data_IF_837269174321
#
_entry.id   IF_837269174321
#
_cell.length_a   1.000
_cell.length_b   1.000
_cell.length_c   1.000
_cell.angle_alpha   90.00
_cell.angle_beta   90.00
_cell.angle_gamma   90.00
#
_symmetry.space_group_name_H-M   'P 1'
#
loop_
_entity.id
_entity.type
_entity.pdbx_description
1 polymer ?
#
# COMPACT_ATOMS: atom_id res chain seq x y z
N UNK A 1 -38.07 -12.12 28.90
CA UNK A 1 -37.51 -11.20 28.92
C UNK A 1 -36.53 -11.21 27.76
N UNK A 2 -36.48 -10.28 27.49
CA UNK A 2 -36.00 -9.42 26.18
C UNK A 2 -34.44 -9.07 26.09
N UNK A 3 -33.90 -10.30 25.78
CA UNK A 3 -32.34 -10.07 25.81
C UNK A 3 -31.90 -9.01 24.49
N UNK A 4 -30.77 -7.89 24.99
CA UNK A 4 -31.09 -6.77 24.20
C UNK A 4 -29.58 -7.10 23.44
N UNK A 5 -29.66 -7.33 22.47
CA UNK A 5 -28.66 -7.60 21.53
C UNK A 5 -28.08 -6.02 21.51
N UNK A 6 -26.72 -6.13 21.91
CA UNK A 6 -25.77 -5.12 21.85
C UNK A 6 -24.77 -5.05 20.44
N UNK A 7 -25.05 -4.44 19.84
CA UNK A 7 -24.15 -4.61 18.44
C UNK A 7 -23.30 -2.68 18.76
N UNK A 8 -21.94 -3.83 18.46
CA UNK A 8 -20.84 -3.05 19.04
C UNK A 8 -20.50 -1.60 18.01
N UNK A 9 -20.47 -0.87 18.52
CA UNK A 9 -20.28 0.73 17.92
C UNK A 9 -18.53 0.56 17.96
N UNK A 10 -18.49 -0.20 16.11
CA UNK A 10 -16.91 0.46 15.67
C UNK A 10 -16.91 1.62 15.92
N UNK A 11 -15.75 2.07 16.73
CA UNK A 11 -15.34 3.41 17.24
C UNK A 11 -14.95 4.22 15.95
N UNK A 12 -15.34 5.46 16.01
CA UNK A 12 -15.05 6.19 14.58
C UNK A 12 -13.89 6.93 14.34
N UNK A 13 -13.21 6.62 15.78
CA UNK A 13 -12.11 7.10 15.90
C UNK A 13 -10.94 6.24 14.91
N UNK A 14 -11.40 5.08 14.66
CA UNK A 14 -10.10 3.97 14.14
C UNK A 14 -10.48 4.24 12.76
N UNK A 15 -11.53 4.98 12.06
CA UNK A 15 -10.80 5.45 10.85
C UNK A 15 -10.29 6.78 10.27
N UNK A 16 -10.29 6.93 11.56
CA UNK A 16 -9.65 8.53 11.20
C UNK A 16 -7.44 8.55 11.43
N UNK A 17 -7.58 7.22 12.34
CA UNK A 17 -6.51 6.51 12.24
C UNK A 17 -5.62 5.97 10.85
N UNK A 18 -6.36 5.53 10.54
CA UNK A 18 -6.47 4.87 9.18
C UNK A 18 -5.95 5.24 7.88
N UNK A 19 -6.74 6.52 8.12
CA UNK A 19 -6.87 7.68 7.15
C UNK A 19 -5.61 8.43 7.22
N UNK A 20 -5.52 8.63 8.22
CA UNK A 20 -3.37 9.18 8.49
C UNK A 20 -2.67 8.60 8.19
N UNK A 21 -2.32 7.21 8.25
CA UNK A 21 -1.70 6.19 8.05
C UNK A 21 -1.84 6.14 6.86
N UNK A 22 -2.62 6.24 6.04
CA UNK A 22 -2.93 5.80 4.39
C UNK A 22 -1.86 7.15 3.73
N UNK A 23 -1.85 8.40 4.44
CA UNK A 23 -1.58 9.60 3.96
C UNK A 23 -0.09 9.29 4.08
N UNK A 24 0.72 9.31 5.46
CA UNK A 24 2.05 9.10 5.44
C UNK A 24 2.51 8.60 4.58
N UNK A 25 2.57 7.03 4.19
CA UNK A 25 2.88 5.85 3.53
C UNK A 25 2.81 6.26 1.93
N UNK A 26 1.48 6.86 1.44
CA UNK A 26 1.31 7.31 0.54
C UNK A 26 2.43 9.01 -0.27
N UNK A 27 2.58 9.77 1.03
CA UNK A 27 3.64 10.60 0.72
C UNK A 27 5.16 10.38 0.85
N UNK A 28 5.23 9.29 1.80
CA UNK A 28 6.70 8.39 1.87
C UNK A 28 7.29 8.19 0.57
N UNK A 29 6.05 6.98 -0.04
CA UNK A 29 6.30 6.27 -0.79
C UNK A 29 6.66 7.33 -2.25
N UNK A 30 6.27 8.41 -2.61
CA UNK A 30 5.99 9.17 -3.34
C UNK A 30 7.23 10.01 -3.22
N UNK A 31 7.85 10.46 -2.36
CA UNK A 31 9.38 10.89 -1.76
C UNK A 31 10.31 10.25 -2.63
N UNK A 32 10.12 8.88 -2.22
CA UNK A 32 11.74 7.83 -3.05
C UNK A 32 11.42 7.98 -4.49
N UNK A 33 10.02 7.63 -5.05
CA UNK A 33 9.91 7.48 -6.32
C UNK A 33 9.95 8.69 -7.21
N UNK A 34 10.29 9.99 -6.64
CA UNK A 34 10.30 10.95 -7.57
C UNK A 34 12.14 11.15 -7.22
N UNK A 35 12.41 11.25 -6.33
CA UNK A 35 13.83 10.72 -6.05
C UNK A 35 14.45 10.00 -7.19
N UNK A 36 14.12 8.23 -7.24
CA UNK A 36 14.10 7.93 -7.92
C UNK A 36 14.29 7.99 -9.49
N UNK A 37 13.36 8.95 -9.65
CA UNK A 37 12.90 9.67 -11.36
C UNK A 37 11.73 8.47 -11.84
N UNK A 38 10.69 8.34 -11.00
CA UNK A 38 9.68 7.24 -11.45
C UNK A 38 8.93 7.97 -12.31
N UNK A 39 8.45 7.04 -12.95
CA UNK A 39 7.20 7.73 -13.61
C UNK A 39 6.01 7.41 -12.96
N UNK A 40 5.79 6.66 -11.93
CA UNK A 40 4.49 6.37 -11.33
C UNK A 40 4.36 7.02 -10.20
N UNK A 41 2.86 7.19 -9.58
CA UNK A 41 2.99 8.32 -8.65
C UNK A 41 2.06 7.30 -7.67
N UNK A 42 1.62 7.27 -6.16
CA UNK A 42 1.08 7.04 -5.32
C UNK A 42 -0.12 7.34 -5.26
N UNK A 43 -1.48 6.67 -5.51
CA UNK A 43 -2.68 7.25 -5.20
C UNK A 43 -3.47 6.87 -4.28
N UNK A 44 -3.89 5.53 -4.62
CA UNK A 44 -4.38 4.35 -3.49
C UNK A 44 -3.45 3.31 -3.26
N UNK A 45 -2.81 3.32 -2.06
CA UNK A 45 -1.37 2.72 -1.45
C UNK A 45 -2.09 0.83 -1.49
N UNK A 46 -3.32 0.85 -1.38
CA UNK A 46 -3.79 -0.64 -1.06
C UNK A 46 -4.08 -1.29 -2.79
N UNK A 47 -4.70 -0.22 -3.52
CA UNK A 47 -4.72 -0.73 -4.80
C UNK A 47 -3.54 -0.37 -6.11
N UNK A 48 -2.53 0.34 -6.18
CA UNK A 48 -1.09 0.86 -6.52
C UNK A 48 -0.55 -0.54 -6.06
N UNK A 49 -0.01 -0.67 -4.92
CA UNK A 49 0.86 -1.99 -4.80
C UNK A 49 0.47 -3.53 -4.77
N UNK A 50 -1.14 -3.86 -5.47
CA UNK A 50 -2.23 -4.87 -5.55
C UNK A 50 -1.01 -5.61 -6.26
N UNK A 51 -0.21 -5.60 -7.37
CA UNK A 51 0.46 -6.50 -8.54
C UNK A 51 2.04 -6.40 -7.41
N UNK A 52 2.69 -5.52 -6.84
CA UNK A 52 3.68 -6.09 -6.39
C UNK A 52 5.04 -5.21 -7.00
N UNK A 53 4.45 -4.47 -8.30
CA UNK A 53 5.19 -3.96 -9.08
C UNK A 53 5.58 -2.51 -8.48
N UNK A 54 4.97 -1.99 -8.06
CA UNK A 54 5.31 -0.32 -6.95
C UNK A 54 6.14 -0.66 -6.07
N UNK A 55 5.56 -2.10 -5.16
CA UNK A 55 6.22 -1.92 -4.17
C UNK A 55 7.82 -2.45 -4.14
N UNK A 56 7.81 -3.13 -5.43
CA UNK A 56 9.42 -3.34 -5.95
C UNK A 56 9.73 -2.29 -6.10
N UNK A 57 9.59 -1.18 -6.52
CA UNK A 57 10.11 0.18 -7.32
C UNK A 57 10.39 1.12 -6.14
N UNK A 58 9.60 1.26 -4.83
CA UNK A 58 9.51 1.82 -3.64
C UNK A 58 10.84 1.29 -3.16
N UNK A 59 10.99 -0.22 -2.61
CA UNK A 59 12.18 -0.86 -2.46
C UNK A 59 13.37 -0.60 -3.15
N UNK A 60 13.32 -0.73 -4.19
CA UNK A 60 14.77 -0.19 -5.23
C UNK A 60 14.97 1.17 -5.08
N UNK A 61 14.11 1.96 -4.74
CA UNK A 61 14.48 3.71 -4.38
C UNK A 61 15.08 3.90 -3.29
N UNK A 62 14.75 3.00 -2.30
CA UNK A 62 14.79 3.11 -1.00
C UNK A 62 16.05 2.69 -0.68
N UNK A 63 16.85 1.32 -0.99
CA UNK A 63 17.57 1.00 -0.94
C UNK A 63 18.84 0.93 -1.58
N UNK A 64 18.36 1.08 -2.85
CA UNK A 64 19.22 1.49 -4.24
C UNK A 64 19.56 0.01 -4.79
N UNK A 65 19.07 -1.25 -4.15
CA UNK A 65 19.88 -2.39 -4.87
C UNK A 65 17.86 -3.02 -5.49
N UNK A 66 18.53 -3.49 -6.33
CA UNK A 66 17.45 -4.44 -7.07
C UNK A 66 16.87 -5.37 -6.22
N UNK A 67 15.58 -5.36 -6.78
CA UNK A 67 14.70 -6.53 -6.45
C UNK A 67 15.06 -7.94 -7.07
N UNK A 68 15.02 -9.05 -6.39
CA UNK A 68 15.70 -10.27 -7.39
C UNK A 68 14.69 -10.48 -7.81
N UNK A 69 14.51 -11.55 -8.66
CA UNK A 69 13.10 -12.01 -9.45
C UNK A 69 11.91 -11.64 -9.22
N UNK A 70 12.30 -10.49 -9.73
CA UNK A 70 10.60 -9.17 -9.88
C UNK A 70 10.23 -10.08 -11.28
N UNK A 71 8.58 -10.34 -10.95
CA UNK A 71 7.97 -10.68 -12.47
C UNK A 71 7.13 -9.16 -12.73
N UNK A 72 8.13 -9.26 -13.94
CA UNK A 72 7.95 -7.55 -14.27
C UNK A 72 6.54 -7.68 -15.26
N UNK A 73 5.56 -8.65 -15.24
CA UNK A 73 4.47 -8.65 -15.88
C UNK A 73 3.46 -9.82 -15.14
N UNK A 74 3.29 -9.47 -14.30
CA UNK A 74 2.24 -10.67 -13.33
C UNK A 74 0.70 -10.55 -14.29
N UNK A 75 0.45 -11.86 -14.36
CA UNK A 75 -0.17 -12.20 -15.28
C UNK A 75 -1.22 -13.28 -14.61
N UNK A 76 -0.77 -14.01 -13.85
CA UNK A 76 -2.00 -15.11 -13.16
C UNK A 76 -1.78 -14.50 -11.31
N UNK A 77 -2.45 -14.89 -10.05
CA UNK A 77 -2.52 -14.75 -9.13
C UNK A 77 -1.12 -15.16 -8.52
N UNK A 78 -0.55 -16.52 -9.08
CA UNK A 78 0.96 -16.70 -8.90
C UNK A 78 1.95 -15.90 -8.98
N UNK A 79 1.59 -15.03 -9.96
CA UNK A 79 2.81 -13.95 -9.96
C UNK A 79 2.63 -12.48 -9.36
N UNK A 80 1.13 -12.69 -7.93
CA UNK A 80 1.04 -11.55 -7.77
C UNK A 80 1.30 -12.25 -6.06
N UNK A 81 1.71 -12.88 -5.63
CA UNK A 81 1.79 -13.39 -4.27
C UNK A 81 2.97 -13.52 -4.03
#
# INVERSE_FOLDING_TARGET
MLGRCVSGQGSSDDLSVTKNLSQIYTDWANYYLERAKSKKKVSDLSADCRDGLLLAEVIEAVTTFKVPDLVKKPKTAQHMI
#
